data_IF_378376702886
#
_entry.id   IF_378376702886
#
_cell.length_a   1.000
_cell.length_b   1.000
_cell.length_c   1.000
_cell.angle_alpha   90.00
_cell.angle_beta   90.00
_cell.angle_gamma   90.00
#
_symmetry.space_group_name_H-M   'P 1'
#
loop_
_entity.id
_entity.type
_entity.pdbx_description
1 polymer ?
2 non-polymer ?
3 non-polymer ?
4 non-polymer ?
5 water ?
#
# COMPACT_ATOMS: atom_id res chain seq x y z
N UNK A 2 0.90 4.94 26.52
CA UNK A 2 1.53 4.89 25.21
C UNK A 2 0.90 3.82 24.31
N UNK A 3 0.72 4.13 23.03
CA UNK A 3 0.05 3.26 22.08
C UNK A 3 1.06 2.55 21.18
N UNK A 4 0.82 1.27 20.91
CA UNK A 4 1.69 0.41 20.11
C UNK A 4 0.86 -0.17 18.95
N UNK A 5 0.82 0.52 17.82
CA UNK A 5 -0.07 0.13 16.74
C UNK A 5 0.38 -1.17 16.07
N UNK A 6 -0.59 -2.05 15.81
CA UNK A 6 -0.36 -3.32 15.11
C UNK A 6 -0.73 -3.16 13.65
N UNK A 7 0.25 -3.36 12.75
CA UNK A 7 0.05 -3.30 11.30
C UNK A 7 0.10 -4.72 10.73
N UNK A 8 -0.85 -5.03 9.84
CA UNK A 8 -0.87 -6.31 9.17
C UNK A 8 -0.97 -6.10 7.65
N UNK A 9 -0.32 -7.00 6.91
CA UNK A 9 -0.41 -7.03 5.46
C UNK A 9 -1.03 -8.35 5.07
N UNK A 10 -2.08 -8.29 4.24
CA UNK A 10 -2.87 -9.46 3.86
C UNK A 10 -2.81 -9.61 2.35
N UNK A 11 -2.24 -10.72 1.89
CA UNK A 11 -2.25 -11.06 0.49
C UNK A 11 -3.45 -11.90 0.15
N UNK A 12 -4.17 -11.52 -0.89
CA UNK A 12 -5.39 -12.23 -1.31
C UNK A 12 -5.24 -12.68 -2.76
N UNK A 13 -5.32 -13.98 -2.99
CA UNK A 13 -5.12 -14.52 -4.32
C UNK A 13 -3.63 -14.62 -4.68
N UNK A 14 -3.38 -14.96 -5.95
CA UNK A 14 -2.02 -15.28 -6.36
C UNK A 14 -1.04 -14.11 -6.30
N UNK A 15 -1.37 -13.00 -6.97
CA UNK A 15 -0.45 -11.87 -6.98
C UNK A 15 -0.28 -11.27 -5.60
N UNK A 16 -1.35 -11.27 -4.81
CA UNK A 16 -1.24 -10.72 -3.47
C UNK A 16 -0.33 -11.57 -2.60
N UNK A 17 -0.47 -12.91 -2.74
CA UNK A 17 0.40 -13.79 -1.98
C UNK A 17 1.82 -13.77 -2.50
N UNK A 18 2.02 -13.53 -3.82
CA UNK A 18 3.37 -13.32 -4.34
C UNK A 18 4.02 -12.10 -3.72
N UNK A 19 3.25 -11.02 -3.57
CA UNK A 19 3.80 -9.80 -2.98
C UNK A 19 4.17 -10.03 -1.52
N UNK A 20 3.33 -10.76 -0.79
CA UNK A 20 3.63 -11.05 0.60
C UNK A 20 4.92 -11.87 0.71
N UNK A 21 5.05 -12.88 -0.15
CA UNK A 21 6.26 -13.70 -0.13
C UNK A 21 7.50 -12.88 -0.41
N UNK A 22 7.44 -12.00 -1.41
CA UNK A 22 8.60 -11.18 -1.75
C UNK A 22 8.90 -10.15 -0.66
N UNK A 23 7.88 -9.65 0.03
CA UNK A 23 8.13 -8.72 1.13
C UNK A 23 8.77 -9.42 2.32
N UNK A 24 8.31 -10.62 2.65
CA UNK A 24 8.93 -11.40 3.70
C UNK A 24 10.39 -11.71 3.36
N UNK A 25 10.64 -12.11 2.10
CA UNK A 25 12.01 -12.34 1.66
C UNK A 25 12.89 -11.11 1.85
N UNK A 26 12.39 -9.95 1.41
CA UNK A 26 13.17 -8.72 1.49
C UNK A 26 13.48 -8.35 2.94
N UNK A 27 12.56 -8.66 3.85
CA UNK A 27 12.74 -8.36 5.25
C UNK A 27 11.89 -7.19 5.72
N UNK A 28 10.97 -7.47 6.64
CA UNK A 28 10.17 -6.46 7.30
C UNK A 28 9.99 -6.88 8.75
N UNK A 29 9.92 -5.89 9.64
CA UNK A 29 9.78 -6.16 11.07
C UNK A 29 8.63 -5.34 11.64
N UNK A 30 8.08 -5.85 12.75
CA UNK A 30 6.90 -5.33 13.42
C UNK A 30 5.63 -5.41 12.57
N UNK A 31 5.70 -6.02 11.40
CA UNK A 31 4.53 -6.18 10.53
C UNK A 31 4.17 -7.66 10.52
N UNK A 32 2.88 -7.95 10.69
CA UNK A 32 2.39 -9.31 10.61
C UNK A 32 1.79 -9.57 9.23
N UNK A 33 2.00 -10.77 8.71
CA UNK A 33 1.54 -11.13 7.38
C UNK A 33 0.51 -12.24 7.43
N UNK A 34 -0.51 -12.10 6.58
CA UNK A 34 -1.57 -13.10 6.45
C UNK A 34 -1.71 -13.40 4.96
N UNK A 35 -1.77 -14.68 4.63
CA UNK A 35 -1.97 -15.15 3.26
C UNK A 35 -3.35 -15.79 3.15
N UNK A 36 -4.18 -15.30 2.24
CA UNK A 36 -5.51 -15.82 1.98
C UNK A 36 -5.61 -16.27 0.52
N UNK A 37 -6.08 -17.49 0.29
CA UNK A 37 -6.20 -17.98 -1.07
C UNK A 37 -7.14 -19.16 -1.11
N UNK A 38 -7.78 -19.31 -2.27
CA UNK A 38 -8.45 -20.55 -2.65
C UNK A 38 -7.47 -21.66 -3.01
N UNK A 39 -6.31 -21.30 -3.55
CA UNK A 39 -5.32 -22.21 -4.10
C UNK A 39 -4.48 -22.78 -2.99
N UNK A 40 -4.76 -24.04 -2.63
CA UNK A 40 -4.06 -24.68 -1.54
C UNK A 40 -2.60 -24.91 -1.81
N UNK A 41 -2.25 -25.21 -3.07
CA UNK A 41 -0.84 -25.45 -3.39
C UNK A 41 -0.03 -24.18 -3.22
N UNK A 42 -0.56 -23.05 -3.67
CA UNK A 42 0.11 -21.77 -3.48
C UNK A 42 0.23 -21.46 -2.00
N UNK A 43 -0.82 -21.72 -1.21
CA UNK A 43 -0.71 -21.45 0.22
C UNK A 43 0.34 -22.30 0.88
N UNK A 44 0.51 -23.54 0.42
CA UNK A 44 1.57 -24.36 1.00
C UNK A 44 2.93 -23.71 0.77
N UNK A 45 3.08 -22.93 -0.30
CA UNK A 45 4.36 -22.27 -0.59
C UNK A 45 4.48 -20.90 0.06
N UNK A 46 3.48 -20.44 0.78
CA UNK A 46 3.52 -19.12 1.39
C UNK A 46 4.46 -19.10 2.58
N UNK A 47 5.18 -18.00 2.73
CA UNK A 47 6.04 -17.80 3.90
C UNK A 47 5.31 -17.11 5.04
N UNK A 48 4.03 -16.78 4.87
CA UNK A 48 3.28 -16.07 5.89
C UNK A 48 3.04 -16.96 7.10
N UNK A 49 3.10 -16.33 8.29
CA UNK A 49 2.88 -17.01 9.56
C UNK A 49 1.43 -17.42 9.75
N UNK A 50 0.50 -16.73 9.08
CA UNK A 50 -0.92 -16.97 9.19
C UNK A 50 -1.45 -17.23 7.79
N UNK A 51 -2.06 -18.38 7.58
CA UNK A 51 -2.55 -18.79 6.27
C UNK A 51 -4.00 -19.17 6.41
N UNK A 52 -4.85 -18.69 5.51
CA UNK A 52 -6.27 -19.02 5.49
C UNK A 52 -6.62 -19.54 4.10
N UNK A 53 -7.02 -20.80 4.02
CA UNK A 53 -7.54 -21.39 2.81
C UNK A 53 -9.04 -21.15 2.81
N UNK A 54 -9.52 -20.49 1.77
CA UNK A 54 -10.91 -20.14 1.62
C UNK A 54 -11.50 -20.95 0.48
N UNK A 55 -12.79 -21.31 0.61
CA UNK A 55 -13.51 -21.86 -0.51
C UNK A 55 -13.21 -23.31 -0.87
N UNK A 56 -12.69 -24.10 0.07
CA UNK A 56 -12.33 -25.48 -0.30
C UNK A 56 -13.53 -26.27 -0.83
N UNK A 57 -14.71 -26.08 -0.24
CA UNK A 57 -15.90 -26.74 -0.77
C UNK A 57 -16.28 -26.24 -2.14
N UNK A 58 -15.91 -25.00 -2.50
CA UNK A 58 -16.29 -24.46 -3.80
C UNK A 58 -15.30 -24.81 -4.89
N UNK A 59 -14.00 -24.86 -4.57
CA UNK A 59 -12.96 -25.04 -5.58
C UNK A 59 -12.13 -26.31 -5.41
N UNK A 60 -12.34 -27.08 -4.33
CA UNK A 60 -11.55 -28.27 -4.04
C UNK A 60 -10.06 -28.00 -3.94
N UNK A 61 -9.69 -26.82 -3.47
CA UNK A 61 -8.31 -26.45 -3.25
C UNK A 61 -7.62 -25.83 -4.44
N UNK A 62 -8.33 -25.66 -5.54
CA UNK A 62 -7.83 -24.92 -6.69
C UNK A 62 -8.23 -23.46 -6.61
N UNK A 63 -7.65 -22.66 -7.50
CA UNK A 63 -8.12 -21.30 -7.63
C UNK A 63 -9.55 -21.24 -8.16
N UNK A 64 -10.06 -20.02 -8.25
CA UNK A 64 -11.41 -19.74 -8.69
C UNK A 64 -11.58 -19.70 -10.21
N UNK A 65 -10.50 -19.82 -10.98
CA UNK A 65 -10.66 -19.96 -12.42
C UNK A 65 -11.32 -18.76 -13.07
N UNK A 66 -10.94 -17.56 -12.63
CA UNK A 66 -11.40 -16.27 -13.15
C UNK A 66 -12.85 -15.95 -12.82
N UNK A 67 -13.46 -16.66 -11.85
CA UNK A 67 -14.86 -16.40 -11.50
C UNK A 67 -14.95 -15.58 -10.20
N UNK A 68 -15.19 -14.27 -10.25
CA UNK A 68 -15.15 -13.48 -9.03
C UNK A 68 -16.27 -13.78 -8.08
N UNK A 69 -17.41 -14.29 -8.56
CA UNK A 69 -18.49 -14.64 -7.64
C UNK A 69 -18.07 -15.77 -6.73
N UNK A 70 -17.24 -16.70 -7.23
CA UNK A 70 -16.70 -17.77 -6.38
C UNK A 70 -15.70 -17.22 -5.37
N UNK A 71 -14.85 -16.28 -5.79
CA UNK A 71 -13.94 -15.67 -4.84
C UNK A 71 -14.65 -14.91 -3.73
N UNK A 72 -15.73 -14.21 -4.09
CA UNK A 72 -16.53 -13.49 -3.11
C UNK A 72 -17.19 -14.47 -2.13
N UNK A 73 -17.88 -15.50 -2.64
CA UNK A 73 -18.53 -16.48 -1.77
C UNK A 73 -17.51 -17.18 -0.89
N UNK A 74 -16.34 -17.52 -1.44
CA UNK A 74 -15.31 -18.17 -0.62
C UNK A 74 -14.94 -17.32 0.59
N UNK A 75 -14.65 -16.03 0.36
CA UNK A 75 -14.30 -15.16 1.49
C UNK A 75 -15.45 -15.03 2.49
N UNK A 76 -16.67 -14.80 2.00
CA UNK A 76 -17.83 -14.66 2.90
C UNK A 76 -18.02 -15.90 3.77
N UNK A 77 -17.81 -17.08 3.21
CA UNK A 77 -18.02 -18.30 3.99
C UNK A 77 -16.90 -18.55 5.00
N UNK A 78 -15.75 -17.88 4.84
CA UNK A 78 -14.64 -17.92 5.79
C UNK A 78 -14.54 -16.65 6.65
N UNK A 79 -15.63 -15.90 6.76
CA UNK A 79 -15.61 -14.65 7.53
C UNK A 79 -15.03 -14.82 8.93
N UNK A 80 -15.49 -15.82 9.69
CA UNK A 80 -15.01 -15.94 11.07
C UNK A 80 -13.50 -16.19 11.13
N UNK A 81 -12.97 -17.00 10.20
CA UNK A 81 -11.55 -17.28 10.18
C UNK A 81 -10.76 -16.03 9.82
N UNK A 82 -11.28 -15.24 8.91
CA UNK A 82 -10.63 -13.99 8.53
C UNK A 82 -10.69 -13.00 9.69
N UNK A 83 -11.84 -12.87 10.34
CA UNK A 83 -11.94 -12.00 11.51
C UNK A 83 -10.90 -12.38 12.56
N UNK A 84 -10.81 -13.69 12.86
CA UNK A 84 -9.89 -14.15 13.90
C UNK A 84 -8.44 -13.80 13.56
N UNK A 85 -8.08 -13.86 12.27
CA UNK A 85 -6.69 -13.56 11.89
C UNK A 85 -6.40 -12.07 11.97
N UNK A 86 -7.41 -11.24 11.74
CA UNK A 86 -7.25 -9.78 11.77
C UNK A 86 -7.33 -9.21 13.20
N UNK A 87 -8.11 -9.85 14.08
CA UNK A 87 -8.44 -9.23 15.35
C UNK A 87 -7.21 -8.70 16.05
N UNK A 88 -7.24 -7.42 16.44
CA UNK A 88 -6.14 -6.76 17.08
C UNK A 88 -5.42 -5.77 16.19
N UNK A 89 -5.56 -5.90 14.88
CA UNK A 89 -4.90 -4.96 13.96
C UNK A 89 -5.48 -3.58 14.12
N UNK A 90 -4.58 -2.59 14.20
CA UNK A 90 -4.96 -1.19 14.10
C UNK A 90 -5.00 -0.73 12.65
N UNK A 91 -4.19 -1.32 11.79
CA UNK A 91 -4.14 -0.98 10.37
C UNK A 91 -3.90 -2.24 9.57
N UNK A 92 -4.62 -2.39 8.45
CA UNK A 92 -4.49 -3.53 7.56
C UNK A 92 -4.28 -3.03 6.14
N UNK A 93 -3.26 -3.57 5.47
CA UNK A 93 -3.04 -3.38 4.04
C UNK A 93 -3.48 -4.65 3.34
N UNK A 94 -4.42 -4.55 2.41
CA UNK A 94 -4.91 -5.67 1.62
C UNK A 94 -4.34 -5.53 0.22
N UNK A 95 -3.53 -6.48 -0.20
CA UNK A 95 -2.93 -6.45 -1.53
C UNK A 95 -3.39 -7.63 -2.38
N UNK A 96 -3.69 -7.35 -3.65
CA UNK A 96 -4.31 -8.34 -4.51
C UNK A 96 -4.17 -7.90 -5.95
N UNK A 97 -4.09 -8.86 -6.86
CA UNK A 97 -4.15 -8.60 -8.28
C UNK A 97 -5.57 -8.71 -8.80
N UNK A 98 -6.10 -7.66 -9.40
CA UNK A 98 -7.47 -7.66 -9.90
C UNK A 98 -7.55 -8.26 -11.31
N UNK A 99 -8.68 -8.92 -11.59
CA UNK A 99 -8.92 -9.47 -12.92
C UNK A 99 -9.33 -10.93 -12.94
N UNK A 100 -8.83 -11.68 -11.97
CA UNK A 100 -9.16 -13.08 -11.78
C UNK A 100 -10.37 -13.25 -10.88
N UNK A 101 -10.51 -14.45 -10.32
CA UNK A 101 -11.67 -14.72 -9.45
C UNK A 101 -11.39 -14.52 -7.96
N UNK A 102 -10.28 -15.06 -7.47
CA UNK A 102 -9.98 -14.94 -6.05
C UNK A 102 -9.66 -13.50 -5.63
N UNK A 103 -8.72 -12.84 -6.31
CA UNK A 103 -8.42 -11.46 -5.92
C UNK A 103 -9.62 -10.55 -6.11
N UNK A 104 -10.19 -10.54 -7.32
CA UNK A 104 -11.29 -9.63 -7.62
C UNK A 104 -12.42 -9.81 -6.63
N UNK A 105 -12.77 -11.06 -6.34
CA UNK A 105 -13.95 -11.34 -5.55
C UNK A 105 -13.71 -11.33 -4.05
N UNK A 106 -12.59 -11.91 -3.60
CA UNK A 106 -12.34 -12.03 -2.17
C UNK A 106 -11.71 -10.78 -1.57
N UNK A 107 -10.84 -10.07 -2.30
CA UNK A 107 -10.16 -8.95 -1.67
C UNK A 107 -11.13 -7.90 -1.12
N UNK A 108 -12.21 -7.53 -1.80
CA UNK A 108 -13.11 -6.53 -1.23
C UNK A 108 -13.83 -7.05 0.01
N UNK A 109 -14.05 -8.37 0.09
CA UNK A 109 -14.66 -8.93 1.28
C UNK A 109 -13.71 -8.86 2.47
N UNK A 110 -12.45 -9.23 2.24
CA UNK A 110 -11.43 -9.13 3.26
C UNK A 110 -11.31 -7.69 3.76
N UNK A 111 -11.27 -6.72 2.85
CA UNK A 111 -11.17 -5.33 3.27
C UNK A 111 -12.39 -4.89 4.08
N UNK A 112 -13.60 -5.28 3.65
CA UNK A 112 -14.80 -4.94 4.41
C UNK A 112 -14.72 -5.53 5.82
N UNK A 113 -14.26 -6.78 5.95
CA UNK A 113 -14.15 -7.39 7.28
C UNK A 113 -13.16 -6.61 8.13
N UNK A 114 -12.01 -6.24 7.56
CA UNK A 114 -11.01 -5.50 8.32
C UNK A 114 -11.57 -4.19 8.86
N UNK A 115 -12.27 -3.44 7.99
CA UNK A 115 -12.82 -2.16 8.41
C UNK A 115 -13.90 -2.35 9.46
N UNK A 116 -14.70 -3.41 9.31
CA UNK A 116 -15.73 -3.70 10.31
C UNK A 116 -15.13 -4.07 11.65
N UNK A 117 -13.96 -4.71 11.62
CA UNK A 117 -13.20 -5.06 12.83
C UNK A 117 -12.48 -3.86 13.45
N UNK A 118 -12.58 -2.67 12.85
CA UNK A 118 -11.98 -1.47 13.42
C UNK A 118 -10.61 -1.10 12.89
N UNK A 119 -10.08 -1.84 11.92
CA UNK A 119 -8.77 -1.49 11.37
C UNK A 119 -8.89 -0.39 10.32
N UNK A 120 -7.95 0.56 10.36
CA UNK A 120 -7.71 1.45 9.24
C UNK A 120 -7.24 0.61 8.06
N UNK A 121 -8.00 0.62 6.97
CA UNK A 121 -7.89 -0.37 5.92
C UNK A 121 -7.45 0.27 4.61
N UNK A 122 -6.31 -0.17 4.08
CA UNK A 122 -5.72 0.36 2.85
C UNK A 122 -5.63 -0.78 1.84
N UNK A 123 -6.13 -0.55 0.62
CA UNK A 123 -5.99 -1.50 -0.45
C UNK A 123 -4.87 -1.06 -1.39
N UNK A 124 -4.06 -2.02 -1.82
CA UNK A 124 -3.03 -1.79 -2.84
C UNK A 124 -3.19 -2.91 -3.87
N UNK A 125 -3.73 -2.58 -5.03
CA UNK A 125 -4.15 -3.58 -5.98
C UNK A 125 -3.62 -3.23 -7.36
N UNK A 126 -3.42 -4.25 -8.18
CA UNK A 126 -3.03 -4.08 -9.59
C UNK A 126 -4.22 -4.23 -10.53
N UNK A 127 -4.21 -3.50 -11.65
CA UNK A 127 -5.03 -3.77 -12.83
C UNK A 127 -4.24 -4.59 -13.84
N UNK A 128 -4.87 -5.46 -14.62
CA UNK A 128 -4.12 -6.37 -15.49
C UNK A 128 -3.46 -5.66 -16.67
N UNK A 129 -2.45 -6.32 -17.23
CA UNK A 129 -1.84 -5.80 -18.45
C UNK A 129 -2.87 -5.76 -19.57
N UNK A 130 -2.77 -4.76 -20.43
CA UNK A 130 -3.64 -4.73 -21.61
C UNK A 130 -3.54 -6.00 -22.46
N UNK A 131 -2.38 -6.66 -22.52
CA UNK A 131 -2.28 -7.88 -23.31
C UNK A 131 -3.14 -9.02 -22.75
N UNK A 132 -3.66 -8.88 -21.52
CA UNK A 132 -4.55 -9.89 -20.97
C UNK A 132 -5.98 -9.76 -21.49
N UNK A 133 -6.31 -8.70 -22.21
CA UNK A 133 -7.56 -8.59 -22.92
C UNK A 133 -8.62 -7.76 -22.21
N UNK A 134 -9.64 -7.38 -22.98
CA UNK A 134 -10.64 -6.43 -22.50
C UNK A 134 -11.50 -7.02 -21.39
N UNK A 135 -11.86 -8.30 -21.48
CA UNK A 135 -12.73 -8.88 -20.46
C UNK A 135 -12.06 -8.91 -19.09
N UNK A 136 -10.77 -9.23 -19.05
CA UNK A 136 -10.03 -9.21 -17.80
C UNK A 136 -9.96 -7.80 -17.23
N UNK A 137 -9.77 -6.81 -18.11
CA UNK A 137 -9.73 -5.43 -17.65
C UNK A 137 -11.08 -4.98 -17.10
N UNK A 138 -12.17 -5.37 -17.74
CA UNK A 138 -13.50 -5.02 -17.25
C UNK A 138 -13.79 -5.68 -15.92
N UNK A 139 -13.47 -6.97 -15.80
CA UNK A 139 -13.63 -7.65 -14.52
C UNK A 139 -12.79 -7.00 -13.43
N UNK A 140 -11.54 -6.65 -13.76
CA UNK A 140 -10.70 -5.96 -12.79
C UNK A 140 -11.32 -4.62 -12.38
N UNK A 141 -11.90 -3.87 -13.33
CA UNK A 141 -12.52 -2.58 -13.00
C UNK A 141 -13.64 -2.74 -11.98
N UNK A 142 -14.43 -3.81 -12.11
CA UNK A 142 -15.46 -4.04 -11.11
C UNK A 142 -14.85 -4.37 -9.74
N UNK A 143 -13.72 -5.09 -9.74
CA UNK A 143 -13.04 -5.34 -8.48
C UNK A 143 -12.52 -4.06 -7.84
N UNK A 144 -11.96 -3.17 -8.65
CA UNK A 144 -11.46 -1.91 -8.13
C UNK A 144 -12.58 -1.10 -7.51
N UNK A 145 -13.73 -1.06 -8.18
CA UNK A 145 -14.86 -0.31 -7.65
C UNK A 145 -15.34 -0.92 -6.33
N UNK A 146 -15.41 -2.25 -6.26
CA UNK A 146 -15.77 -2.91 -5.00
C UNK A 146 -14.73 -2.66 -3.92
N UNK A 147 -13.44 -2.70 -4.26
CA UNK A 147 -12.41 -2.36 -3.28
C UNK A 147 -12.63 -0.95 -2.74
N UNK A 148 -12.86 -0.01 -3.65
CA UNK A 148 -12.97 1.39 -3.23
C UNK A 148 -14.10 1.57 -2.24
N UNK A 149 -15.21 0.83 -2.43
CA UNK A 149 -16.35 0.93 -1.54
C UNK A 149 -16.07 0.30 -0.18
N UNK A 150 -15.05 -0.55 -0.08
CA UNK A 150 -14.78 -1.32 1.13
C UNK A 150 -13.63 -0.80 1.97
N UNK A 151 -12.69 -0.06 1.39
CA UNK A 151 -11.50 0.37 2.11
C UNK A 151 -11.66 1.80 2.62
N UNK A 152 -10.72 2.22 3.49
CA UNK A 152 -10.52 3.64 3.78
C UNK A 152 -9.80 4.35 2.64
N UNK A 153 -8.68 3.79 2.17
CA UNK A 153 -7.95 4.36 1.06
C UNK A 153 -7.51 3.26 0.09
N UNK A 154 -7.41 3.62 -1.18
CA UNK A 154 -7.06 2.67 -2.23
C UNK A 154 -5.94 3.22 -3.11
N UNK A 155 -4.94 2.37 -3.36
CA UNK A 155 -3.84 2.67 -4.28
C UNK A 155 -3.92 1.64 -5.39
N UNK A 156 -4.08 2.09 -6.62
CA UNK A 156 -4.14 1.22 -7.79
C UNK A 156 -2.86 1.36 -8.61
N UNK A 157 -2.26 0.22 -8.96
CA UNK A 157 -1.10 0.10 -9.83
C UNK A 157 -1.49 -0.58 -11.15
N UNK A 158 -1.66 0.13 -12.26
CA UNK A 158 -1.94 -0.54 -13.52
C UNK A 158 -0.67 -1.28 -13.96
N UNK A 159 -0.76 -2.58 -14.19
CA UNK A 159 0.43 -3.33 -14.59
C UNK A 159 1.04 -2.80 -15.87
N UNK A 160 0.25 -2.18 -16.74
CA UNK A 160 0.82 -1.58 -17.95
C UNK A 160 1.90 -0.58 -17.63
N UNK A 161 1.85 0.06 -16.46
CA UNK A 161 2.92 1.00 -16.13
C UNK A 161 4.27 0.31 -15.97
N UNK A 162 4.28 -0.98 -15.65
CA UNK A 162 5.55 -1.71 -15.59
C UNK A 162 6.26 -1.69 -16.94
N UNK A 163 5.50 -1.62 -18.03
CA UNK A 163 6.11 -1.57 -19.36
C UNK A 163 6.86 -0.26 -19.61
N UNK A 164 6.61 0.76 -18.80
CA UNK A 164 7.28 2.04 -18.91
C UNK A 164 8.61 2.08 -18.15
N UNK A 165 8.89 1.10 -17.31
CA UNK A 165 10.07 1.12 -16.45
C UNK A 165 11.07 0.00 -16.75
N UNK A 166 10.76 -0.89 -17.69
CA UNK A 166 11.67 -1.95 -18.06
C UNK A 166 12.34 -1.62 -19.39
N UNK A 167 13.48 -2.28 -19.62
CA UNK A 167 14.04 -2.36 -20.96
C UNK A 167 13.66 -3.72 -21.55
N UNK A 168 14.14 -4.03 -22.75
CA UNK A 168 13.68 -5.24 -23.43
C UNK A 168 14.13 -6.51 -22.73
N UNK A 169 15.10 -6.42 -21.83
CA UNK A 169 15.63 -7.58 -21.13
C UNK A 169 15.31 -7.65 -19.64
N UNK A 170 14.69 -6.63 -19.04
CA UNK A 170 14.46 -6.65 -17.59
C UNK A 170 13.66 -7.89 -17.22
N UNK A 171 14.13 -8.73 -16.29
CA UNK A 171 13.35 -9.92 -15.92
C UNK A 171 11.99 -9.54 -15.39
N UNK A 172 10.98 -10.34 -15.77
CA UNK A 172 9.64 -10.12 -15.24
C UNK A 172 9.64 -10.04 -13.72
N UNK A 173 10.41 -10.89 -13.04
CA UNK A 173 10.41 -10.84 -11.58
C UNK A 173 10.96 -9.53 -11.04
N UNK A 174 11.94 -8.93 -11.72
CA UNK A 174 12.46 -7.63 -11.28
C UNK A 174 11.42 -6.54 -11.45
N UNK A 175 10.63 -6.59 -12.52
CA UNK A 175 9.55 -5.64 -12.70
C UNK A 175 8.52 -5.81 -11.59
N UNK A 176 8.17 -7.05 -11.27
CA UNK A 176 7.19 -7.26 -10.21
C UNK A 176 7.69 -6.71 -8.88
N UNK A 177 9.00 -6.85 -8.60
CA UNK A 177 9.54 -6.28 -7.38
C UNK A 177 9.37 -4.76 -7.34
N UNK A 178 9.51 -4.08 -8.49
CA UNK A 178 9.28 -2.64 -8.50
C UNK A 178 7.85 -2.29 -8.11
N UNK A 179 6.86 -3.06 -8.55
CA UNK A 179 5.50 -2.77 -8.14
C UNK A 179 5.33 -3.07 -6.64
N UNK A 180 5.98 -4.13 -6.14
CA UNK A 180 5.91 -4.44 -4.71
C UNK A 180 6.38 -3.27 -3.85
N UNK A 181 7.34 -2.49 -4.36
CA UNK A 181 7.93 -1.42 -3.56
C UNK A 181 6.91 -0.36 -3.16
N UNK A 182 5.87 -0.16 -3.97
CA UNK A 182 4.83 0.78 -3.59
C UNK A 182 4.26 0.40 -2.23
N UNK A 183 3.81 -0.84 -2.11
CA UNK A 183 3.29 -1.33 -0.85
C UNK A 183 4.36 -1.36 0.23
N UNK A 184 5.53 -1.94 -0.08
CA UNK A 184 6.51 -2.21 0.96
C UNK A 184 7.04 -0.91 1.55
N UNK A 185 7.38 0.06 0.69
CA UNK A 185 7.92 1.32 1.19
C UNK A 185 6.86 2.13 1.92
N UNK A 186 5.60 2.05 1.49
CA UNK A 186 4.54 2.70 2.23
C UNK A 186 4.36 2.12 3.62
N UNK A 187 4.28 0.79 3.71
CA UNK A 187 4.17 0.14 5.00
C UNK A 187 5.33 0.52 5.90
N UNK A 188 6.55 0.44 5.36
CA UNK A 188 7.74 0.78 6.14
C UNK A 188 7.71 2.22 6.60
N UNK A 189 7.31 3.13 5.72
CA UNK A 189 7.25 4.53 6.09
C UNK A 189 6.24 4.80 7.19
N UNK A 190 5.09 4.15 7.13
CA UNK A 190 4.12 4.33 8.18
C UNK A 190 4.60 3.69 9.49
N UNK A 191 5.17 2.47 9.40
CA UNK A 191 5.71 1.83 10.58
C UNK A 191 6.74 2.71 11.28
N UNK A 192 7.62 3.33 10.50
CA UNK A 192 8.64 4.21 11.08
C UNK A 192 8.02 5.45 11.72
N UNK A 193 7.02 6.02 11.06
CA UNK A 193 6.32 7.16 11.63
C UNK A 193 5.65 6.81 12.96
N UNK A 194 5.12 5.59 13.06
CA UNK A 194 4.41 5.17 14.27
C UNK A 194 5.37 4.96 15.44
N UNK A 195 6.56 4.43 15.16
CA UNK A 195 7.49 3.98 16.18
C UNK A 195 8.49 5.04 16.63
N UNK A 196 8.90 5.94 15.72
CA UNK A 196 10.03 6.83 15.95
C UNK A 196 9.48 8.18 16.39
N UNK A 197 9.81 8.60 17.62
CA UNK A 197 9.37 9.91 18.10
C UNK A 197 10.03 11.00 17.28
N UNK A 198 9.24 11.99 16.85
CA UNK A 198 9.83 13.10 16.11
C UNK A 198 9.87 14.44 16.84
N UNK A 199 10.74 15.35 16.39
CA UNK A 199 10.79 16.68 17.00
C UNK A 199 9.51 17.46 16.73
N UNK A 200 8.91 17.29 15.56
CA UNK A 200 7.51 17.62 15.34
C UNK A 200 6.84 16.28 15.10
N UNK A 201 6.20 15.74 16.15
CA UNK A 201 5.84 14.34 16.17
C UNK A 201 4.50 14.11 15.47
N UNK A 202 4.48 13.10 14.61
CA UNK A 202 3.29 12.53 14.02
C UNK A 202 3.16 11.11 14.56
N UNK A 203 1.93 10.62 14.71
CA UNK A 203 1.74 9.26 15.20
C UNK A 203 0.57 8.64 14.46
N UNK A 204 0.13 7.47 14.93
CA UNK A 204 -0.90 6.76 14.22
C UNK A 204 -2.21 7.53 14.11
N UNK A 205 -2.55 8.37 15.10
CA UNK A 205 -3.76 9.18 14.98
C UNK A 205 -3.71 10.11 13.77
N UNK A 206 -2.52 10.59 13.43
CA UNK A 206 -2.42 11.44 12.25
C UNK A 206 -2.58 10.64 10.98
N UNK A 207 -2.09 9.40 10.97
CA UNK A 207 -2.32 8.53 9.83
C UNK A 207 -3.82 8.28 9.65
N UNK A 208 -4.52 8.06 10.76
CA UNK A 208 -5.97 7.84 10.68
C UNK A 208 -6.66 9.07 10.11
N UNK A 209 -6.26 10.26 10.54
CA UNK A 209 -6.91 11.47 10.04
C UNK A 209 -6.71 11.62 8.53
N UNK A 210 -5.50 11.35 8.03
CA UNK A 210 -5.25 11.56 6.61
C UNK A 210 -5.93 10.48 5.77
N UNK A 211 -6.08 9.27 6.31
CA UNK A 211 -6.50 8.12 5.52
C UNK A 211 -7.97 7.73 5.71
N UNK A 212 -8.62 8.05 6.82
CA UNK A 212 -9.93 7.47 7.11
C UNK A 212 -10.99 7.93 6.10
N UNK A 213 -11.68 6.97 5.49
CA UNK A 213 -12.80 7.21 4.57
C UNK A 213 -12.48 8.24 3.49
N UNK A 214 -11.33 8.06 2.82
CA UNK A 214 -10.86 9.07 1.86
C UNK A 214 -11.00 8.65 0.39
N UNK A 215 -10.90 7.37 0.07
CA UNK A 215 -10.92 6.95 -1.33
C UNK A 215 -9.51 6.79 -1.90
N UNK A 216 -9.27 7.40 -3.06
CA UNK A 216 -7.97 7.19 -3.69
C UNK A 216 -6.85 7.83 -2.87
N UNK A 217 -5.65 7.26 -2.98
CA UNK A 217 -4.54 7.80 -2.22
C UNK A 217 -3.23 7.61 -2.96
N UNK A 218 -2.23 8.36 -2.52
CA UNK A 218 -0.83 8.18 -2.90
C UNK A 218 -0.02 8.00 -1.61
N UNK A 219 0.92 7.07 -1.63
CA UNK A 219 1.90 6.87 -0.56
C UNK A 219 3.28 6.78 -1.21
N UNK A 220 4.22 7.62 -0.79
CA UNK A 220 5.53 7.65 -1.39
C UNK A 220 6.63 8.02 -0.42
N UNK A 221 7.84 7.48 -0.70
CA UNK A 221 9.04 7.80 0.06
C UNK A 221 10.11 8.25 -0.94
N UNK A 222 10.85 9.29 -0.60
CA UNK A 222 11.98 9.70 -1.41
C UNK A 222 13.18 9.95 -0.52
N UNK A 223 14.36 9.60 -1.03
CA UNK A 223 15.63 9.79 -0.32
C UNK A 223 16.60 10.49 -1.24
N UNK A 224 17.30 11.50 -0.72
CA UNK A 224 18.34 12.13 -1.49
C UNK A 224 19.40 12.72 -0.55
N UNK A 225 20.51 13.13 -1.16
CA UNK A 225 21.65 13.67 -0.45
C UNK A 225 22.15 14.87 -1.25
N UNK A 226 22.99 15.66 -0.61
CA UNK A 226 23.72 16.68 -1.33
C UNK A 226 22.94 17.97 -1.50
N UNK A 227 23.36 18.75 -2.50
CA UNK A 227 22.64 19.99 -2.78
C UNK A 227 21.27 19.68 -3.33
N UNK A 228 20.30 20.50 -2.96
CA UNK A 228 18.90 20.33 -3.36
C UNK A 228 18.30 19.05 -2.84
N UNK A 229 18.88 18.45 -1.80
CA UNK A 229 18.39 17.16 -1.31
C UNK A 229 16.91 17.20 -0.92
N UNK A 230 16.47 18.27 -0.25
CA UNK A 230 15.08 18.30 0.22
C UNK A 230 14.10 18.32 -0.96
N UNK A 231 14.34 19.20 -1.92
CA UNK A 231 13.52 19.25 -3.12
C UNK A 231 13.57 17.92 -3.86
N UNK A 232 14.78 17.36 -4.02
CA UNK A 232 14.91 16.11 -4.76
C UNK A 232 14.18 14.96 -4.05
N UNK A 233 14.32 14.84 -2.72
CA UNK A 233 13.63 13.78 -2.00
C UNK A 233 12.12 13.94 -2.09
N UNK A 234 11.63 15.18 -1.97
CA UNK A 234 10.19 15.43 -2.06
C UNK A 234 9.67 15.08 -3.44
N UNK A 235 10.39 15.46 -4.50
CA UNK A 235 9.95 15.08 -5.83
C UNK A 235 9.89 13.57 -6.01
N UNK A 236 10.88 12.85 -5.46
CA UNK A 236 10.85 11.40 -5.58
C UNK A 236 9.65 10.82 -4.86
N UNK A 237 9.32 11.35 -3.68
CA UNK A 237 8.21 10.81 -2.92
C UNK A 237 6.89 10.89 -3.68
N UNK A 238 6.72 11.86 -4.56
CA UNK A 238 5.41 12.14 -5.15
C UNK A 238 5.30 11.76 -6.62
N UNK A 239 6.35 11.20 -7.23
CA UNK A 239 6.43 11.11 -8.68
C UNK A 239 6.59 9.68 -9.20
N UNK A 240 5.93 8.71 -8.58
CA UNK A 240 6.09 7.32 -9.06
C UNK A 240 5.46 7.14 -10.44
N UNK A 241 6.14 6.51 -11.40
CA UNK A 241 5.52 6.22 -12.68
C UNK A 241 4.54 5.06 -12.66
N UNK A 242 4.34 4.41 -11.53
CA UNK A 242 3.51 3.22 -11.46
C UNK A 242 2.08 3.48 -11.01
N UNK A 243 1.74 4.71 -10.69
CA UNK A 243 0.50 5.00 -9.99
C UNK A 243 -0.61 5.44 -10.94
N UNK A 244 -1.82 4.96 -10.67
CA UNK A 244 -3.00 5.53 -11.30
C UNK A 244 -3.33 6.90 -10.73
N UNK A 245 -3.23 7.06 -9.41
CA UNK A 245 -3.54 8.31 -8.74
C UNK A 245 -2.22 9.03 -8.51
N UNK A 246 -1.98 10.11 -9.26
CA UNK A 246 -0.83 10.97 -9.02
C UNK A 246 -1.15 11.94 -7.89
N UNK A 247 -0.15 12.77 -7.56
CA UNK A 247 -0.31 13.80 -6.55
C UNK A 247 -1.27 14.91 -6.97
N UNK A 248 -1.51 15.06 -8.27
CA UNK A 248 -2.27 16.20 -8.76
C UNK A 248 -3.72 16.11 -8.30
N UNK A 249 -4.20 17.17 -7.65
CA UNK A 249 -5.54 17.19 -7.09
C UNK A 249 -5.62 16.92 -5.60
N UNK A 250 -4.52 16.53 -4.96
CA UNK A 250 -4.55 16.19 -3.55
C UNK A 250 -4.96 17.40 -2.72
N UNK A 251 -5.91 17.19 -1.83
CA UNK A 251 -6.35 18.23 -0.91
C UNK A 251 -5.83 18.04 0.50
N UNK A 252 -5.41 16.83 0.86
CA UNK A 252 -4.79 16.59 2.16
C UNK A 252 -3.50 15.81 2.01
N UNK A 253 -2.49 16.22 2.77
CA UNK A 253 -1.18 15.58 2.72
C UNK A 253 -0.63 15.41 4.13
N UNK A 254 -0.10 14.24 4.42
CA UNK A 254 0.78 14.04 5.57
C UNK A 254 2.19 13.97 5.02
N UNK A 255 3.07 14.85 5.48
CA UNK A 255 4.46 14.87 5.04
C UNK A 255 5.36 14.82 6.26
N UNK A 256 6.22 13.82 6.31
CA UNK A 256 7.25 13.75 7.32
C UNK A 256 8.61 13.85 6.68
N UNK A 257 9.47 14.67 7.26
CA UNK A 257 10.86 14.79 6.83
C UNK A 257 11.77 14.27 7.94
N UNK A 258 12.64 13.34 7.58
CA UNK A 258 13.66 12.81 8.49
C UNK A 258 15.03 13.23 7.98
N UNK A 259 15.88 13.71 8.87
CA UNK A 259 17.25 14.06 8.52
C UNK A 259 18.12 14.03 9.75
N UNK A 260 19.40 14.34 9.53
CA UNK A 260 20.35 14.49 10.61
C UNK A 260 20.25 15.84 11.27
N UNK A 261 21.23 16.14 12.14
CA UNK A 261 21.16 17.39 12.87
C UNK A 261 21.31 18.62 11.97
N UNK A 262 21.73 18.43 10.71
CA UNK A 262 21.85 19.54 9.76
C UNK A 262 20.53 19.92 9.10
N UNK A 263 19.44 19.21 9.36
CA UNK A 263 18.17 19.49 8.71
C UNK A 263 17.76 20.93 8.98
N UNK A 264 17.62 21.71 7.91
CA UNK A 264 17.36 23.15 8.05
C UNK A 264 15.88 23.47 7.91
N UNK A 265 15.48 24.57 8.56
CA UNK A 265 14.11 25.03 8.41
C UNK A 265 13.83 25.37 6.96
N UNK A 266 14.78 26.06 6.31
CA UNK A 266 14.59 26.45 4.92
C UNK A 266 14.29 25.24 4.04
N UNK A 267 15.05 24.17 4.19
CA UNK A 267 14.82 23.04 3.28
C UNK A 267 13.53 22.30 3.59
N UNK A 268 13.07 22.33 4.85
CA UNK A 268 11.76 21.76 5.15
C UNK A 268 10.65 22.52 4.45
N UNK A 269 10.74 23.85 4.46
CA UNK A 269 9.78 24.66 3.69
C UNK A 269 9.86 24.35 2.20
N UNK A 270 11.09 24.19 1.67
CA UNK A 270 11.22 23.86 0.24
C UNK A 270 10.49 22.57 -0.10
N UNK A 271 10.65 21.54 0.73
CA UNK A 271 10.02 20.25 0.49
C UNK A 271 8.50 20.36 0.56
N UNK A 272 8.00 21.07 1.57
CA UNK A 272 6.55 21.30 1.67
C UNK A 272 6.02 22.04 0.45
N UNK A 273 6.73 23.07 -0.01
CA UNK A 273 6.25 23.83 -1.17
C UNK A 273 6.24 22.98 -2.43
N UNK A 274 7.21 22.07 -2.59
CA UNK A 274 7.22 21.16 -3.74
C UNK A 274 5.94 20.34 -3.77
N UNK A 275 5.56 19.80 -2.62
CA UNK A 275 4.37 18.95 -2.57
C UNK A 275 3.14 19.76 -2.90
N UNK A 276 2.97 20.91 -2.24
CA UNK A 276 1.79 21.74 -2.49
C UNK A 276 1.73 22.20 -3.93
N UNK A 277 2.86 22.67 -4.47
CA UNK A 277 2.88 23.10 -5.87
C UNK A 277 2.46 21.95 -6.78
N UNK A 278 3.00 20.74 -6.54
CA UNK A 278 2.70 19.63 -7.43
C UNK A 278 1.22 19.23 -7.33
N UNK A 279 0.65 19.32 -6.13
CA UNK A 279 -0.77 19.02 -5.98
C UNK A 279 -1.63 20.00 -6.75
N UNK A 280 -1.13 21.21 -6.97
CA UNK A 280 -1.90 22.27 -7.63
C UNK A 280 -3.24 22.49 -6.93
N UNK A 281 -3.22 22.41 -5.60
CA UNK A 281 -4.39 22.68 -4.77
C UNK A 281 -3.90 23.36 -3.51
N UNK A 282 -4.82 23.97 -2.77
CA UNK A 282 -4.51 24.45 -1.43
C UNK A 282 -4.59 23.23 -0.52
N UNK A 283 -3.44 22.70 -0.17
CA UNK A 283 -3.37 21.42 0.53
C UNK A 283 -3.46 21.64 2.03
N UNK A 284 -4.26 20.82 2.70
CA UNK A 284 -4.29 20.78 4.16
C UNK A 284 -3.19 19.83 4.61
N UNK A 285 -2.06 20.37 5.05
CA UNK A 285 -0.91 19.56 5.37
C UNK A 285 -0.89 19.18 6.86
N UNK A 286 -0.44 17.95 7.12
CA UNK A 286 -0.04 17.51 8.45
C UNK A 286 1.46 17.26 8.36
N UNK A 287 2.25 18.11 9.02
CA UNK A 287 3.68 18.12 8.84
C UNK A 287 4.41 17.54 10.05
N UNK A 288 5.43 16.74 9.78
CA UNK A 288 6.26 16.19 10.83
C UNK A 288 7.73 16.26 10.47
N UNK A 289 8.56 16.17 11.51
CA UNK A 289 10.00 16.15 11.36
C UNK A 289 10.62 15.23 12.39
N UNK A 290 11.60 14.45 11.95
CA UNK A 290 12.37 13.55 12.79
C UNK A 290 13.85 13.84 12.57
N UNK A 291 14.60 14.02 13.66
CA UNK A 291 16.04 14.18 13.61
C UNK A 291 16.65 12.83 13.98
N UNK A 292 17.25 12.17 13.01
CA UNK A 292 17.99 10.93 13.24
C UNK A 292 19.46 11.26 13.11
N UNK A 293 20.18 11.42 14.22
CA UNK A 293 21.59 11.81 14.12
C UNK A 293 22.46 10.82 13.37
N UNK A 294 22.07 9.54 13.35
CA UNK A 294 22.85 8.57 12.60
C UNK A 294 22.95 8.99 11.14
N UNK A 295 21.92 9.64 10.61
CA UNK A 295 21.98 10.15 9.25
C UNK A 295 22.98 11.29 9.18
N UNK A 296 23.70 11.34 8.05
CA UNK A 296 24.67 12.39 7.83
C UNK A 296 24.10 13.35 6.82
N UNK A 297 24.30 13.13 5.53
CA UNK A 297 23.84 14.02 4.48
C UNK A 297 22.49 13.61 3.90
N UNK A 298 21.94 12.46 4.31
CA UNK A 298 20.72 11.97 3.70
C UNK A 298 19.49 12.63 4.32
N UNK A 299 18.49 12.82 3.48
CA UNK A 299 17.17 13.29 3.89
C UNK A 299 16.13 12.33 3.33
N UNK A 300 15.08 12.06 4.12
CA UNK A 300 14.01 11.15 3.73
C UNK A 300 12.69 11.89 3.86
N UNK A 301 11.91 11.93 2.79
CA UNK A 301 10.60 12.56 2.79
C UNK A 301 9.56 11.47 2.57
N UNK A 302 8.60 11.40 3.48
CA UNK A 302 7.48 10.48 3.41
C UNK A 302 6.22 11.29 3.15
N UNK A 303 5.44 10.87 2.16
CA UNK A 303 4.20 11.56 1.79
C UNK A 303 3.04 10.57 1.72
N UNK A 304 1.93 10.94 2.36
CA UNK A 304 0.65 10.27 2.14
C UNK A 304 -0.31 11.37 1.70
N UNK A 305 -0.94 11.20 0.54
CA UNK A 305 -1.83 12.20 0.00
C UNK A 305 -3.19 11.60 -0.27
N UNK A 306 -4.24 12.33 0.13
CA UNK A 306 -5.63 11.93 -0.06
C UNK A 306 -6.45 13.18 -0.40
N UNK A 307 -7.76 13.05 -0.39
CA UNK A 307 -8.60 14.19 -0.68
C UNK A 307 -8.75 14.48 -2.16
N UNK A 308 -8.68 13.45 -3.00
CA UNK A 308 -8.97 13.57 -4.42
C UNK A 308 -10.47 13.38 -4.60
#
# INVERSE_FOLDING_TARGET
GSHMATLKVIGVGGGGNNAVNRMIDHGMNNVEFIAINTDGQALNLSKAESKIQIGEKLTRGLGAGANPEIGKKAAEESREQIEDAIQGADMVFVTSGMGGGTGTGAAPVVAKIAKEMGALTVGVVTRPFSFEGRKRQTQAAAGVEAMKAAVDTLIVIPNDRLLDIVDKSTPMMEAFKEADNVLRQGVQGISDLIAVSGEVNLDFADVKTIMSNQGSALMGIGVSSGENRAVEAAKKAISSPLLETSIVGAQGVLMNITGGESLSLFEAQEAADIVQDAADEDVNMIFGTVINPELQDEIVVTVIATGFD
#
